data_IF_825555293805
#
_entry.id   IF_825555293805
#
_cell.length_a   1.000
_cell.length_b   1.000
_cell.length_c   1.000
_cell.angle_alpha   90.00
_cell.angle_beta   90.00
_cell.angle_gamma   90.00
#
_symmetry.space_group_name_H-M   'P 1'
#
loop_
_entity.id
_entity.type
_entity.pdbx_description
1 polymer ?
#
# COMPACT_ATOMS: atom_id res chain seq x y z
N UNK A 1 -18.22 -24.75 8.95
CA UNK A 1 -17.58 -24.00 7.79
C UNK A 1 -17.21 -24.15 6.31
N UNK A 2 -16.38 -25.63 5.96
CA UNK A 2 -16.42 -25.81 5.02
C UNK A 2 -17.96 -25.87 4.45
N UNK A 3 -18.98 -27.17 4.92
CA UNK A 3 -19.94 -27.01 4.31
C UNK A 3 -21.18 -25.96 3.94
N UNK A 4 -20.87 -24.54 4.84
CA UNK A 4 -21.56 -23.54 4.57
C UNK A 4 -20.64 -23.09 3.52
N UNK A 5 -19.79 -22.93 3.17
CA UNK A 5 -19.13 -22.33 1.97
C UNK A 5 -19.55 -23.22 0.59
N UNK A 6 -19.11 -24.46 0.89
CA UNK A 6 -20.04 -25.27 -0.46
C UNK A 6 -21.81 -24.90 -0.66
N UNK A 7 -22.34 -24.98 0.37
CA UNK A 7 -23.53 -24.59 0.19
C UNK A 7 -24.37 -23.11 -0.36
N UNK A 8 -23.34 -22.23 -0.37
CA UNK A 8 -23.59 -21.25 -0.98
C UNK A 8 -22.62 -20.82 -2.17
N UNK A 9 -22.27 -21.82 -2.59
CA UNK A 9 -21.32 -21.52 -4.02
C UNK A 9 -20.08 -20.11 -3.58
N UNK A 10 -19.06 -20.34 -2.43
CA UNK A 10 -18.28 -19.71 -2.10
C UNK A 10 -16.72 -20.14 -1.34
N UNK A 11 -15.89 -20.13 -2.76
CA UNK A 11 -14.68 -21.05 -2.65
C UNK A 11 -13.52 -19.58 -2.08
N UNK A 12 -12.52 -20.28 -1.08
CA UNK A 12 -11.46 -19.65 -0.52
C UNK A 12 -10.49 -19.32 -1.96
N UNK A 13 -9.96 -17.90 -2.32
CA UNK A 13 -9.11 -17.97 -3.31
C UNK A 13 -8.12 -18.53 -3.50
N UNK A 14 -7.60 -18.58 -1.65
CA UNK A 14 -5.81 -18.95 -1.25
C UNK A 14 -5.03 -17.45 -1.15
N UNK A 15 -4.18 -17.94 -1.27
CA UNK A 15 -3.32 -16.47 -1.19
C UNK A 15 -1.60 -16.71 -1.11
N UNK A 16 -1.12 -15.22 -1.71
CA UNK A 16 0.74 -15.10 -1.94
C UNK A 16 1.22 -14.64 -0.24
N UNK A 17 2.50 -14.75 -0.43
CA UNK A 17 3.07 -14.24 1.07
C UNK A 17 2.83 -15.34 2.60
N UNK A 18 2.92 -14.60 3.10
CA UNK A 18 2.54 -15.11 5.05
C UNK A 18 1.29 -15.99 5.05
N UNK A 19 1.93 -17.15 5.84
CA UNK A 19 0.29 -18.07 6.01
C UNK A 19 -0.57 -17.37 7.04
N UNK A 20 -0.34 -16.48 7.81
CA UNK A 20 -1.38 -15.63 9.13
C UNK A 20 -2.00 -14.88 8.68
N UNK A 21 -2.90 -14.06 9.22
CA UNK A 21 -3.66 -12.86 8.66
C UNK A 21 -3.42 -12.21 10.43
N UNK A 22 -3.92 -12.50 11.21
CA UNK A 22 -3.52 -11.86 12.67
C UNK A 22 -2.51 -12.84 13.48
N UNK A 23 -2.12 -12.16 14.37
CA UNK A 23 -1.55 -12.29 15.77
C UNK A 23 -1.99 -11.47 17.23
N UNK A 24 -1.51 -12.60 18.09
CA UNK A 24 -1.73 -11.46 19.50
C UNK A 24 -0.95 -10.84 20.18
N UNK A 25 -0.04 -10.26 19.07
CA UNK A 25 0.94 -10.28 19.33
C UNK A 25 2.27 -10.03 20.38
N UNK A 26 2.08 -11.15 21.19
CA UNK A 26 2.58 -11.41 22.14
C UNK A 26 3.92 -12.41 21.65
N UNK A 27 5.04 -12.57 22.19
CA UNK A 27 6.64 -13.38 22.09
C UNK A 27 6.55 -15.01 22.88
N UNK A 28 7.54 -16.06 22.23
CA UNK A 28 7.77 -17.00 22.35
C UNK A 28 6.70 -17.69 22.52
N UNK A 29 6.41 -18.38 23.63
CA UNK A 29 5.26 -19.46 24.08
C UNK A 29 3.73 -19.07 24.24
N UNK A 30 3.90 -17.44 24.13
CA UNK A 30 2.43 -16.90 24.62
C UNK A 30 2.00 -16.16 22.86
N UNK A 31 2.94 -16.74 21.97
CA UNK A 31 2.60 -16.04 20.51
C UNK A 31 1.48 -16.85 19.90
N UNK A 32 0.24 -16.25 19.14
CA UNK A 32 -0.93 -17.16 18.50
C UNK A 32 -0.55 -16.55 17.35
N UNK A 33 -1.10 -16.97 16.14
CA UNK A 33 -0.98 -17.02 14.72
C UNK A 33 -2.23 -17.86 14.11
N UNK A 34 -3.11 -16.95 13.67
CA UNK A 34 -3.90 -17.53 12.82
C UNK A 34 -4.26 -16.38 11.78
N UNK A 35 -4.78 -17.52 10.29
CA UNK A 35 -5.21 -16.93 8.87
C UNK A 35 -6.61 -16.58 9.29
N UNK A 36 -7.32 -15.07 9.87
CA UNK A 36 -8.49 -14.64 10.33
C UNK A 36 -9.20 -14.26 9.11
N UNK A 37 -8.63 -13.53 8.52
CA UNK A 37 -9.03 -12.71 7.09
C UNK A 37 -9.33 -13.87 5.63
N UNK A 38 -9.78 -14.10 5.03
CA UNK A 38 -10.17 -14.35 3.68
C UNK A 38 -10.79 -13.70 2.49
N UNK A 39 -10.71 -13.85 1.23
CA UNK A 39 -11.22 -13.76 0.22
C UNK A 39 -11.95 -14.63 -0.36
N UNK A 40 -13.51 -14.48 -0.73
CA UNK A 40 -14.09 -15.93 -0.78
C UNK A 40 -14.87 -15.26 -2.00
N UNK A 41 -14.83 -15.96 -2.70
CA UNK A 41 -15.49 -15.80 -4.36
C UNK A 41 -16.29 -16.83 -4.84
N UNK A 42 -17.67 -16.24 -5.73
CA UNK A 42 -18.80 -17.71 -5.92
C UNK A 42 -18.19 -17.95 -7.48
N UNK A 43 -18.82 -18.66 -8.30
CA UNK A 43 -18.43 -19.40 -9.55
C UNK A 43 -18.69 -18.71 -10.38
N UNK A 44 -19.45 -17.44 -10.30
CA UNK A 44 -19.89 -16.31 -10.82
C UNK A 44 -18.52 -15.28 -11.47
N UNK A 45 -17.79 -14.93 -10.26
CA UNK A 45 -17.03 -13.84 -10.12
C UNK A 45 -15.67 -14.76 -10.50
N UNK A 46 -15.78 -16.18 -10.03
CA UNK A 46 -14.20 -16.93 -10.66
C UNK A 46 -14.41 -16.88 -12.17
N UNK A 47 -15.37 -17.23 -12.68
CA UNK A 47 -15.39 -16.88 -14.02
C UNK A 47 -15.56 -15.92 -14.54
N UNK A 48 -15.53 -14.17 -14.44
CA UNK A 48 -15.48 -13.16 -14.42
C UNK A 48 -13.99 -13.17 -14.18
N UNK A 49 -13.26 -13.07 -12.99
CA UNK A 49 -11.75 -12.65 -12.99
C UNK A 49 -10.73 -14.69 -12.33
N UNK A 50 -10.85 -15.03 -13.50
CA UNK A 50 -10.03 -16.47 -13.45
C UNK A 50 -8.48 -16.60 -13.16
N UNK A 51 -8.14 -14.94 -12.99
CA UNK A 51 -6.78 -15.11 -12.91
C UNK A 51 -6.54 -14.46 -11.21
N UNK A 52 -7.34 -14.04 -10.80
CA UNK A 52 -7.91 -13.34 -9.62
C UNK A 52 -6.59 -14.23 -8.36
N UNK A 53 -5.88 -13.19 -7.96
CA UNK A 53 -5.46 -13.47 -7.14
C UNK A 53 -5.34 -12.81 -5.40
N UNK A 54 -4.64 -13.40 -4.10
CA UNK A 54 -4.80 -13.06 -3.01
C UNK A 54 -3.52 -12.59 -2.44
N UNK A 55 -3.14 -11.49 -2.40
CA UNK A 55 -1.55 -10.91 -1.59
C UNK A 55 -2.02 -10.78 -0.13
N UNK A 56 -1.24 -11.52 0.84
CA UNK A 56 -1.27 -10.84 1.95
C UNK A 56 -0.13 -9.98 2.22
N UNK A 57 -0.05 -8.55 2.46
CA UNK A 57 0.77 -7.74 2.87
C UNK A 57 1.54 -7.80 4.10
N UNK A 58 2.51 -7.19 3.74
CA UNK A 58 3.24 -7.22 5.15
C UNK A 58 2.79 -6.47 6.57
N UNK A 59 2.73 -6.89 7.61
CA UNK A 59 1.86 -6.59 8.84
C UNK A 59 3.31 -5.82 9.59
N UNK A 60 2.51 -4.08 9.61
CA UNK A 60 3.62 -3.31 9.99
C UNK A 60 3.66 -2.88 11.19
N UNK A 61 1.77 -1.84 11.52
CA UNK A 61 1.69 -1.63 12.90
C UNK A 61 0.49 -1.92 13.66
N UNK A 62 -0.24 -2.84 12.75
CA UNK A 62 -1.55 -3.78 12.76
C UNK A 62 -1.55 -4.35 13.69
N UNK A 63 -2.44 -5.81 14.43
CA UNK A 63 -1.89 -7.34 14.79
C UNK A 63 -2.60 -7.80 13.51
N UNK A 64 -3.44 -7.42 12.42
CA UNK A 64 -3.73 -7.43 11.17
C UNK A 64 -3.23 -7.77 9.75
N UNK A 65 -3.00 -8.43 9.11
CA UNK A 65 -2.05 -8.43 7.76
C UNK A 65 -2.81 -7.90 6.94
N UNK A 66 -3.02 -6.54 6.05
CA UNK A 66 -3.65 -6.43 4.80
C UNK A 66 -4.05 -7.48 3.65
N UNK A 67 -5.09 -7.52 3.02
CA UNK A 67 -5.54 -8.07 1.90
C UNK A 67 -5.46 -8.02 0.45
N UNK A 68 -4.67 -7.89 -0.19
CA UNK A 68 -4.78 -6.88 -1.73
C UNK A 68 -5.19 -8.52 -2.85
N UNK A 69 -6.14 -7.88 -3.13
CA UNK A 69 -7.02 -8.79 -4.01
C UNK A 69 -7.20 -8.41 -5.59
N UNK A 70 -6.10 -8.65 -6.21
CA UNK A 70 -5.71 -8.44 -8.03
C UNK A 70 -7.28 -9.29 -8.63
N UNK A 71 -8.07 -8.57 -9.82
CA UNK A 71 -8.91 -9.50 -10.31
C UNK A 71 -8.36 -9.80 -11.52
N UNK A 72 -7.21 -9.03 -12.02
CA UNK A 72 -6.06 -9.48 -13.40
C UNK A 72 -4.88 -8.87 -12.83
N UNK A 73 -4.19 -9.49 -13.77
CA UNK A 73 -2.77 -9.29 -13.74
C UNK A 73 -2.93 -7.88 -14.68
N UNK A 74 -2.32 -6.85 -13.73
CA UNK A 74 -1.99 -5.55 -14.04
C UNK A 74 -1.66 -5.54 -16.17
N UNK A 75 -2.39 -5.17 -16.75
CA UNK A 75 -1.85 -4.87 -18.12
C UNK A 75 -1.49 -3.47 -18.43
N UNK A 76 -2.25 -2.50 -17.61
CA UNK A 76 -2.26 -0.96 -17.36
C UNK A 76 -1.87 -0.86 -15.73
N UNK A 77 -0.61 0.06 -15.86
CA UNK A 77 -0.89 1.04 -14.78
C UNK A 77 -1.58 2.22 -14.58
N UNK A 78 -2.38 2.56 -14.18
CA UNK A 78 -3.30 3.47 -13.68
C UNK A 78 -2.96 4.88 -14.69
N UNK A 79 -3.49 5.16 -15.56
CA UNK A 79 -3.29 6.37 -16.42
C UNK A 79 -3.30 7.35 -15.51
N UNK A 80 -1.80 8.14 -15.11
CA UNK A 80 -1.91 9.47 -14.09
C UNK A 80 -2.03 8.62 -12.76
N UNK A 81 -0.32 9.26 -12.52
CA UNK A 81 -0.06 8.89 -10.50
C UNK A 81 -0.67 10.48 -10.01
N UNK A 82 -1.93 10.01 -9.17
CA UNK A 82 -2.58 10.83 -9.06
C UNK A 82 -1.42 11.70 -7.53
N UNK A 83 -1.24 12.90 -8.17
CA UNK A 83 -0.26 13.97 -6.96
C UNK A 83 -1.05 14.02 -5.83
N UNK A 84 -0.28 13.50 -4.35
CA UNK A 84 -0.86 13.60 -3.34
C UNK A 84 -0.07 14.41 -2.30
N UNK A 85 -0.37 15.42 -1.51
CA UNK A 85 0.09 15.94 -0.69
C UNK A 85 0.29 15.07 0.94
N UNK A 86 1.87 15.36 1.29
CA UNK A 86 2.36 14.32 2.26
C UNK A 86 2.47 15.20 3.25
N UNK A 87 1.91 15.59 4.60
CA UNK A 87 1.94 16.14 5.58
C UNK A 87 3.36 16.66 5.94
N UNK A 88 4.15 15.34 6.03
CA UNK A 88 5.89 15.31 5.95
C UNK A 88 6.26 16.61 5.42
N UNK A 89 5.98 17.61 4.12
CA UNK A 89 6.70 17.87 3.76
C UNK A 89 6.74 19.28 4.21
N UNK A 90 5.14 19.57 5.08
CA UNK A 90 5.92 20.93 5.84
C UNK A 90 6.64 20.82 7.29
N UNK A 91 7.12 19.47 7.26
CA UNK A 91 8.07 19.59 7.79
C UNK A 91 9.73 20.41 7.28
N UNK A 92 9.62 20.50 6.49
CA UNK A 92 11.00 20.99 6.06
C UNK A 92 11.03 22.62 5.09
N UNK A 93 11.77 23.12 6.16
CA UNK A 93 11.93 24.54 5.86
C UNK A 93 12.31 24.76 4.09
N UNK A 94 12.77 24.17 3.69
CA UNK A 94 12.71 24.64 1.94
C UNK A 94 11.59 24.35 0.86
N UNK A 95 10.27 23.42 1.41
CA UNK A 95 9.14 23.79 1.09
C UNK A 95 8.34 25.17 0.78
N UNK A 96 8.40 25.55 1.88
CA UNK A 96 8.21 27.14 1.91
C UNK A 96 8.63 28.13 1.06
N UNK A 97 9.98 27.88 0.76
CA UNK A 97 11.15 28.24 -0.05
C UNK A 97 10.16 27.73 -1.55
N UNK A 98 9.91 26.58 -1.97
CA UNK A 98 9.61 26.40 -3.02
C UNK A 98 8.04 26.77 -3.20
N UNK A 99 7.70 27.59 -2.17
CA UNK A 99 5.78 27.90 -2.40
C UNK A 99 6.41 29.43 -2.59
N UNK A 100 7.05 30.04 -2.11
CA UNK A 100 7.62 31.80 -2.17
C UNK A 100 7.92 31.54 -3.72
N UNK A 101 8.67 31.03 -4.45
CA UNK A 101 9.24 31.11 -5.44
C UNK A 101 8.46 30.86 -6.59
N UNK A 102 7.62 29.67 -6.20
CA UNK A 102 6.41 29.98 -7.33
C UNK A 102 5.10 30.89 -7.25
N UNK A 103 4.67 31.80 -6.09
CA UNK A 103 4.17 32.49 -6.13
C UNK A 103 4.82 33.73 -6.20
N UNK A 104 5.74 34.33 -6.15
CA UNK A 104 6.45 35.46 -6.81
C UNK A 104 6.56 35.83 -7.86
N UNK A 105 6.32 34.76 -8.63
CA UNK A 105 6.19 34.40 -10.33
C UNK A 105 5.24 35.50 -10.97
N UNK A 106 5.23 36.23 -11.64
CA UNK A 106 3.89 37.24 -12.26
C UNK A 106 3.61 35.88 -13.36
N UNK A 107 2.08 36.21 -13.20
CA UNK A 107 1.19 35.68 -13.95
C UNK A 107 0.06 36.23 -13.95
N UNK A 108 -0.92 36.12 -15.34
CA UNK A 108 -1.89 37.16 -15.83
C UNK A 108 -3.03 36.03 -16.50
N UNK A 109 -4.16 36.64 -16.23
CA UNK A 109 -5.20 36.57 -17.05
C UNK A 109 -6.83 36.01 -15.67
N UNK A 110 -7.40 35.39 -15.88
CA UNK A 110 -8.32 35.30 -14.90
C UNK A 110 -7.73 34.78 -13.60
N UNK A 111 -8.57 35.67 -12.72
CA UNK A 111 -8.07 35.54 -11.48
C UNK A 111 -7.80 33.77 -10.25
N UNK A 112 -9.11 33.09 -11.11
CA UNK A 112 -8.96 31.51 -11.07
C UNK A 112 -8.35 30.87 -11.31
N UNK A 113 -7.60 30.99 -12.73
CA UNK A 113 -6.64 30.19 -13.76
C UNK A 113 -5.41 30.75 -13.02
N UNK A 114 -5.45 31.62 -12.69
CA UNK A 114 -3.93 32.30 -12.17
C UNK A 114 -3.48 31.60 -10.55
N UNK A 115 -4.74 31.66 -10.42
CA UNK A 115 -4.47 30.52 -8.82
C UNK A 115 -4.51 28.96 -8.96
N UNK A 116 -5.24 28.50 -9.75
CA UNK A 116 -4.93 27.09 -10.09
C UNK A 116 -3.47 26.29 -10.88
N UNK A 117 -3.03 27.60 -11.63
CA UNK A 117 -1.77 27.66 -12.15
C UNK A 117 -0.97 27.65 -10.98
N UNK A 118 -0.56 28.68 -10.48
CA UNK A 118 0.60 28.52 -9.10
C UNK A 118 0.37 27.62 -8.14
N UNK A 119 -0.98 27.20 -7.63
CA UNK A 119 -1.10 25.33 -7.00
C UNK A 119 -0.58 24.63 -7.74
N UNK A 120 -0.97 24.16 -8.88
CA UNK A 120 -0.28 23.11 -9.94
C UNK A 120 1.10 23.24 -9.58
N UNK A 121 1.55 24.18 -10.33
CA UNK A 121 3.19 24.67 -10.08
C UNK A 121 3.91 24.24 -9.07
N UNK A 122 3.06 25.05 -7.88
CA UNK A 122 4.14 25.06 -6.87
C UNK A 122 4.04 22.86 -5.92
N UNK A 123 2.19 22.50 -6.26
CA UNK A 123 2.23 21.15 -6.09
C UNK A 123 3.59 20.35 -7.05
N UNK A 124 3.21 20.13 -8.22
CA UNK A 124 4.06 19.81 -9.03
C UNK A 124 5.67 20.05 -8.18
N UNK A 125 6.18 21.15 -8.35
CA UNK A 125 7.64 21.59 -7.44
C UNK A 125 7.77 20.97 -6.29
N UNK A 126 6.94 20.58 -5.46
CA UNK A 126 7.03 20.30 -3.99
C UNK A 126 6.79 19.07 -4.16
N UNK A 127 6.16 17.90 -5.19
CA UNK A 127 6.35 16.63 -5.24
C UNK A 127 7.81 16.24 -6.23
N UNK A 128 8.06 16.97 -7.40
CA UNK A 128 9.76 16.69 -7.45
C UNK A 128 10.97 16.65 -7.05
N UNK A 129 10.40 17.66 -5.80
CA UNK A 129 11.79 17.88 -4.96
C UNK A 129 11.44 16.77 -3.90
N UNK A 130 10.41 16.52 -3.28
CA UNK A 130 10.61 15.43 -2.18
C UNK A 130 10.52 14.33 -2.97
N UNK A 131 10.00 13.57 -4.00
CA UNK A 131 10.70 12.43 -4.56
C UNK A 131 12.07 12.54 -4.79
N UNK A 132 12.72 13.52 -4.64
CA UNK A 132 14.37 13.46 -5.06
C UNK A 132 15.17 13.50 -3.60
N UNK A 133 14.38 14.47 -2.62
CA UNK A 133 14.79 14.14 -1.40
C UNK A 133 14.54 12.94 -0.52
N UNK A 134 13.37 12.33 -0.44
CA UNK A 134 12.93 11.36 0.20
C UNK A 134 13.14 9.61 -0.34
N UNK A 135 13.93 10.07 -1.63
CA UNK A 135 14.39 8.70 -2.38
C UNK A 135 15.03 7.97 -1.61
N UNK A 136 15.94 7.72 -0.59
CA UNK A 136 16.56 7.43 0.01
C UNK A 136 15.75 6.75 1.59
N UNK A 137 15.15 7.43 1.86
CA UNK A 137 13.86 7.45 2.63
C UNK A 137 12.92 6.04 2.10
N UNK A 138 12.20 6.29 0.60
CA UNK A 138 11.64 5.32 -0.13
C UNK A 138 12.62 4.10 -0.24
N UNK A 139 13.66 4.25 -0.32
CA UNK A 139 14.25 3.36 -0.59
C UNK A 139 14.52 1.60 0.81
N UNK A 140 14.70 2.68 1.88
CA UNK A 140 15.04 2.39 2.88
C UNK A 140 14.21 1.51 3.38
N UNK A 141 12.40 2.33 3.12
CA UNK A 141 11.37 2.00 3.92
C UNK A 141 11.34 0.40 2.71
N UNK A 142 11.33 0.23 1.05
CA UNK A 142 10.79 -0.51 0.46
C UNK A 142 12.10 -2.05 0.99
N UNK A 143 13.17 -1.70 1.27
CA UNK A 143 13.91 -2.71 2.39
C UNK A 143 13.58 -3.12 3.34
N UNK A 144 13.04 -2.33 4.37
CA UNK A 144 12.84 -3.04 5.55
C UNK A 144 11.51 -3.60 5.41
N UNK A 145 10.37 -3.35 4.43
CA UNK A 145 9.30 -3.62 4.14
C UNK A 145 9.67 -5.21 3.70
N UNK A 146 10.42 -5.16 3.01
CA UNK A 146 10.99 -6.68 2.07
C UNK A 146 11.77 -7.37 2.95
N UNK A 147 12.56 -7.11 4.03
CA UNK A 147 13.03 -7.91 5.07
C UNK A 147 11.95 -8.10 6.45
N UNK A 148 10.96 -7.04 6.39
CA UNK A 148 10.14 -7.73 7.30
C UNK A 148 8.96 -8.90 6.71
N UNK A 149 8.75 -9.13 5.26
CA UNK A 149 8.14 -10.31 4.87
C UNK A 149 8.87 -11.06 4.95
N UNK A 150 10.34 -11.40 4.33
CA UNK A 150 11.30 -12.33 4.67
C UNK A 150 11.08 -12.93 6.25
N UNK A 151 10.94 -11.66 7.52
CA UNK A 151 10.97 -12.53 8.44
C UNK A 151 9.76 -13.32 8.96
N UNK A 152 8.51 -12.66 8.74
CA UNK A 152 7.05 -13.27 8.81
C UNK A 152 7.15 -14.61 8.43
N UNK A 153 8.15 -14.92 6.67
CA UNK A 153 7.73 -16.24 6.10
C UNK A 153 8.56 -17.28 7.05
N UNK A 154 9.47 -16.94 7.23
CA UNK A 154 10.23 -17.36 8.09
C UNK A 154 9.78 -18.38 9.55
N UNK A 155 9.36 -16.95 10.04
CA UNK A 155 8.09 -17.22 11.61
C UNK A 155 7.17 -17.98 10.97
N UNK A 156 6.70 -17.79 10.04
CA UNK A 156 5.25 -18.31 9.87
C UNK A 156 5.25 -20.32 9.63
N UNK A 157 7.34 -20.22 9.10
CA UNK A 157 7.64 -21.89 8.64
C UNK A 157 8.07 -22.92 10.38
N UNK A 158 7.57 -24.21 9.84
CA UNK A 158 7.80 -24.97 11.11
C UNK A 158 9.40 -24.78 11.42
N UNK A 159 10.69 -24.23 11.12
CA UNK A 159 11.79 -23.49 11.94
C UNK A 159 11.58 -22.41 13.22
N UNK A 160 10.67 -21.78 12.83
CA UNK A 160 10.63 -20.16 13.12
C UNK A 160 11.81 -19.61 13.01
N UNK A 161 11.58 -18.24 13.62
CA UNK A 161 12.67 -17.38 13.76
C UNK A 161 13.70 -17.76 15.24
N UNK A 162 14.76 -18.51 15.23
CA UNK A 162 15.69 -19.07 15.93
C UNK A 162 16.15 -17.64 17.02
#
# INVERSE_FOLDING_TARGET
>A
MSTFLVDNDLHDLGFLGPRYTWSNNKTRNRKIWVRLNRILMNSEGLRLAPLATVKHLVRLASDHCPLLLCLAPTLQKPEGRWLRFEDIWMSYPVTWKIVWKNWSKEDYGLPADVLNRKCHKTFRAMFSWSRNRLKELGELKNLLEARMEELHVIESSDRGLT
#
